data_IF_955756483822
#
_entry.id   IF_955756483822
#
_cell.length_a   1.000
_cell.length_b   1.000
_cell.length_c   1.000
_cell.angle_alpha   90.00
_cell.angle_beta   90.00
_cell.angle_gamma   90.00
#
_symmetry.space_group_name_H-M   'P 1'
#
loop_
_entity.id
_entity.type
_entity.pdbx_description
1 polymer ?
#
# COMPACT_ATOMS: atom_id res chain seq x y z
N UNK A 1 -23.51 -24.34 2.47
CA UNK A 1 -22.39 -25.26 3.42
C UNK A 1 -21.94 -25.59 1.66
N UNK A 2 -22.66 -26.18 0.79
CA UNK A 2 -22.32 -26.55 -1.15
C UNK A 2 -21.20 -25.46 -1.69
N UNK A 3 -21.32 -24.22 -1.43
CA UNK A 3 -20.27 -23.20 -1.51
C UNK A 3 -19.34 -23.12 -1.03
N UNK A 4 -19.16 -23.05 0.55
CA UNK A 4 -18.34 -22.80 1.48
C UNK A 4 -17.23 -24.39 1.14
N UNK A 5 -17.68 -25.58 0.56
CA UNK A 5 -17.02 -26.91 0.56
C UNK A 5 -16.24 -26.46 -0.48
N UNK A 6 -16.42 -26.18 -2.02
CA UNK A 6 -16.07 -25.51 -3.10
C UNK A 6 -14.81 -24.76 -2.60
N UNK A 7 -14.78 -23.39 -1.77
CA UNK A 7 -14.29 -22.51 -1.18
C UNK A 7 -13.00 -23.20 -0.36
N UNK A 8 -13.06 -24.57 0.01
CA UNK A 8 -12.07 -25.49 0.56
C UNK A 8 -11.07 -26.05 -0.04
N UNK A 9 -11.35 -26.30 -1.50
CA UNK A 9 -10.93 -27.11 -2.64
C UNK A 9 -9.05 -26.52 -1.94
N UNK A 10 -8.03 -27.23 -2.32
CA UNK A 10 -6.65 -26.52 -2.96
C UNK A 10 -6.67 -25.65 -4.16
N UNK A 11 -6.36 -24.53 -3.90
CA UNK A 11 -6.24 -23.52 -4.96
C UNK A 11 -4.74 -23.16 -5.32
N UNK A 12 -4.30 -23.92 -6.27
CA UNK A 12 -2.39 -24.31 -6.31
C UNK A 12 -2.40 -22.47 -7.10
N UNK A 13 -1.26 -22.23 -6.61
CA UNK A 13 -0.77 -20.44 -7.20
C UNK A 13 0.32 -20.09 -6.76
N UNK A 14 0.96 -19.53 -8.22
CA UNK A 14 2.06 -19.28 -8.39
C UNK A 14 2.83 -17.86 -7.49
N UNK A 15 3.46 -18.05 -6.57
CA UNK A 15 3.99 -16.48 -5.41
C UNK A 15 4.30 -15.62 -6.82
N UNK A 16 4.28 -14.84 -6.59
CA UNK A 16 5.21 -13.43 -7.58
C UNK A 16 5.85 -12.41 -6.08
N UNK A 17 6.32 -11.55 -6.84
CA UNK A 17 7.49 -10.61 -6.07
C UNK A 17 6.91 -9.54 -6.54
N UNK A 18 6.26 -9.01 -5.22
CA UNK A 18 5.74 -7.55 -5.08
C UNK A 18 4.42 -7.63 -6.28
N UNK A 19 3.80 -8.09 -6.15
CA UNK A 19 2.24 -8.44 -6.80
C UNK A 19 1.38 -9.76 -7.03
N UNK A 20 0.77 -9.70 -6.65
CA UNK A 20 -0.74 -10.39 -7.16
C UNK A 20 -0.12 -11.87 -6.99
N UNK A 21 -0.72 -13.16 -6.37
CA UNK A 21 -0.41 -14.44 -6.72
C UNK A 21 -1.48 -14.92 -8.00
N UNK A 22 -0.80 -15.85 -8.86
CA UNK A 22 -1.65 -16.53 -9.97
C UNK A 22 -1.67 -17.59 -9.84
N UNK A 23 -3.47 -17.69 -9.97
CA UNK A 23 -3.38 -19.26 -9.81
C UNK A 23 -3.03 -20.36 -10.88
N UNK A 24 -2.74 -21.30 -10.53
CA UNK A 24 -2.34 -22.43 -11.51
C UNK A 24 -3.49 -22.82 -12.42
N UNK A 25 -4.59 -23.23 -11.91
CA UNK A 25 -6.15 -23.44 -12.47
C UNK A 25 -7.00 -22.18 -12.60
N UNK A 26 -6.47 -21.20 -13.69
CA UNK A 26 -7.83 -20.89 -14.34
C UNK A 26 -9.08 -20.93 -14.08
N UNK A 27 -9.82 -21.88 -14.55
CA UNK A 27 -11.06 -22.52 -14.14
C UNK A 27 -11.74 -22.71 -12.76
N UNK A 28 -10.38 -23.10 -11.88
CA UNK A 28 -10.79 -23.08 -10.53
C UNK A 28 -11.10 -21.74 -9.59
N UNK A 29 -10.01 -20.86 -10.66
CA UNK A 29 -10.21 -19.51 -10.04
C UNK A 29 -11.21 -18.69 -9.68
N UNK A 30 -11.82 -18.91 -11.38
CA UNK A 30 -13.18 -18.26 -11.55
C UNK A 30 -13.91 -18.99 -11.19
N UNK A 31 -14.03 -20.40 -10.76
CA UNK A 31 -15.01 -20.51 -9.87
C UNK A 31 -15.47 -20.05 -8.52
N UNK A 32 -14.08 -19.70 -7.84
CA UNK A 32 -13.74 -18.91 -6.65
C UNK A 32 -14.57 -17.52 -6.83
N UNK A 33 -13.93 -16.65 -7.57
CA UNK A 33 -14.68 -15.47 -8.18
C UNK A 33 -16.00 -15.54 -7.95
N UNK A 34 -16.90 -16.32 -8.26
CA UNK A 34 -18.05 -16.66 -8.97
C UNK A 34 -18.32 -17.03 -7.18
N UNK A 35 -18.43 -17.84 -6.33
CA UNK A 35 -18.36 -17.64 -5.27
C UNK A 35 -18.40 -16.90 -4.40
N UNK A 36 -17.13 -16.12 -4.03
CA UNK A 36 -16.80 -14.91 -3.65
C UNK A 36 -17.64 -13.97 -3.82
N UNK A 37 -18.21 -13.94 -4.88
CA UNK A 37 -18.96 -12.57 -5.86
C UNK A 37 -20.87 -12.88 -4.85
N UNK A 38 -21.21 -14.36 -5.21
CA UNK A 38 -22.02 -14.71 -4.62
C UNK A 38 -22.36 -14.88 -3.12
N UNK A 39 -21.11 -14.90 -2.36
CA UNK A 39 -21.32 -14.90 -0.82
C UNK A 39 -21.43 -13.63 -0.43
N UNK A 40 -20.74 -12.56 -1.10
CA UNK A 40 -21.02 -10.92 -0.75
C UNK A 40 -22.36 -10.52 -0.93
N UNK A 41 -23.39 -11.23 -1.80
CA UNK A 41 -24.77 -10.99 -1.89
C UNK A 41 -25.74 -12.03 -1.37
N UNK A 42 -25.01 -12.98 -0.68
CA UNK A 42 -25.38 -14.17 0.57
C UNK A 42 -25.94 -13.36 2.16
N UNK A 43 -24.51 -12.65 2.13
CA UNK A 43 -24.48 -12.21 3.47
C UNK A 43 -24.94 -10.31 4.08
N UNK A 44 -25.30 -9.90 2.50
CA UNK A 44 -25.43 -8.56 2.57
C UNK A 44 -26.98 -8.55 3.21
N UNK A 45 -27.07 -7.43 4.05
CA UNK A 45 -28.02 -6.78 5.11
C UNK A 45 -28.67 -8.64 5.65
N UNK A 46 -27.80 -9.20 5.93
CA UNK A 46 -28.48 -10.33 6.76
C UNK A 46 -27.26 -11.11 8.07
N UNK A 47 -27.80 -10.68 9.04
CA UNK A 47 -26.47 -11.15 10.47
C UNK A 47 -26.47 -12.37 10.55
N UNK A 48 -27.81 -13.15 10.12
CA UNK A 48 -27.36 -14.43 9.86
C UNK A 48 -26.56 -15.37 9.10
N UNK A 49 -27.00 -14.97 8.24
CA UNK A 49 -25.97 -15.40 7.52
C UNK A 49 -24.68 -14.87 7.38
N UNK A 50 -24.38 -13.42 7.66
CA UNK A 50 -22.95 -13.42 8.24
C UNK A 50 -22.08 -13.99 9.49
N UNK A 51 -22.71 -14.60 10.54
CA UNK A 51 -22.92 -15.39 11.31
C UNK A 51 -22.28 -16.59 10.62
N UNK A 52 -23.14 -17.20 9.84
CA UNK A 52 -22.89 -18.27 9.55
C UNK A 52 -21.59 -18.71 8.79
N UNK A 53 -21.32 -17.54 8.25
CA UNK A 53 -20.12 -17.70 6.85
C UNK A 53 -18.85 -17.35 7.76
N UNK A 54 -19.20 -16.42 8.67
CA UNK A 54 -18.10 -16.12 10.05
C UNK A 54 -17.25 -16.78 10.22
N UNK A 55 -18.02 -18.26 10.48
CA UNK A 55 -17.37 -19.36 11.16
C UNK A 55 -16.26 -20.05 9.88
N UNK A 56 -15.96 -19.65 9.38
CA UNK A 56 -14.87 -20.14 8.12
C UNK A 56 -14.16 -18.87 7.95
N UNK A 57 -14.25 -17.51 8.55
CA UNK A 57 -12.81 -16.62 8.21
C UNK A 57 -11.99 -16.61 7.56
N UNK A 58 -11.21 -17.66 8.10
CA UNK A 58 -9.81 -18.04 8.43
C UNK A 58 -9.23 -18.94 6.72
N UNK A 59 -10.50 -19.61 6.27
CA UNK A 59 -10.13 -20.37 4.95
C UNK A 59 -9.98 -19.09 3.27
N UNK A 60 -11.13 -17.80 3.92
CA UNK A 60 -10.77 -16.50 3.32
C UNK A 60 -9.78 -16.12 3.34
N UNK A 61 -9.03 -15.97 4.51
CA UNK A 61 -7.50 -15.21 4.81
C UNK A 61 -6.87 -16.23 3.92
N UNK A 62 -6.57 -17.43 3.42
CA UNK A 62 -6.12 -18.07 2.48
C UNK A 62 -6.19 -17.41 1.34
N UNK A 63 -7.20 -16.78 0.72
CA UNK A 63 -7.43 -16.45 -0.28
C UNK A 63 -7.22 -14.88 -0.82
N UNK A 64 -6.59 -14.23 0.31
CA UNK A 64 -5.65 -13.06 0.07
C UNK A 64 -4.41 -13.12 -0.41
N UNK A 65 -4.55 -11.70 -1.63
CA UNK A 65 -3.62 -11.78 -2.39
C UNK A 65 -3.63 -12.87 -4.02
N UNK A 66 -4.55 -13.78 -3.77
CA UNK A 66 -5.20 -14.54 -4.96
C UNK A 66 -5.12 -13.30 -6.33
N UNK A 67 -4.70 -13.37 -7.77
CA UNK A 67 -5.45 -12.46 -8.45
C UNK A 67 -6.79 -12.45 -8.61
N UNK A 68 -7.18 -11.96 -9.26
CA UNK A 68 -9.05 -11.90 -9.79
C UNK A 68 -10.00 -12.42 -8.60
N UNK A 69 -9.76 -13.23 -7.07
CA UNK A 69 -10.27 -13.50 -5.98
C UNK A 69 -10.72 -11.91 -5.16
N UNK A 70 -11.53 -11.92 -5.17
CA UNK A 70 -11.81 -10.71 -3.98
C UNK A 70 -12.06 -11.05 -2.81
N UNK A 71 -10.86 -11.76 -1.72
CA UNK A 71 -11.70 -12.20 -0.40
C UNK A 71 -11.50 -10.87 0.62
N UNK A 72 -10.77 -9.75 0.36
CA UNK A 72 -10.80 -8.28 0.82
C UNK A 72 -12.33 -8.09 0.46
N UNK A 73 -12.80 -8.20 0.06
CA UNK A 73 -14.04 -7.36 -0.16
C UNK A 73 -15.48 -8.29 0.51
N UNK A 74 -14.99 -9.47 0.20
CA UNK A 74 -15.73 -10.69 0.75
C UNK A 74 -15.71 -10.90 2.36
N UNK A 75 -14.80 -10.73 2.81
CA UNK A 75 -14.22 -10.58 4.39
C UNK A 75 -15.15 -9.28 4.75
N UNK A 76 -14.64 -8.33 4.30
CA UNK A 76 -16.18 -7.24 4.51
C UNK A 76 -17.25 -7.15 4.74
N UNK A 77 -17.87 -7.80 3.76
CA UNK A 77 -19.06 -8.34 3.50
C UNK A 77 -19.65 -8.80 4.87
N UNK A 78 -18.53 -9.81 5.41
CA UNK A 78 -19.19 -10.77 6.45
C UNK A 78 -18.98 -9.86 7.86
N UNK A 79 -18.28 -9.03 8.01
CA UNK A 79 -18.13 -8.20 8.99
C UNK A 79 -18.85 -7.26 9.10
N UNK A 80 -19.35 -6.79 7.76
CA UNK A 80 -20.05 -5.17 7.77
C UNK A 80 -21.11 -4.77 8.64
N UNK A 81 -21.47 -3.84 9.33
CA UNK A 81 -22.56 -3.09 10.01
C UNK A 81 -22.50 -4.44 10.95
N UNK A 82 -21.54 -5.35 11.49
CA UNK A 82 -21.79 -6.34 12.70
C UNK A 82 -20.98 -6.24 13.52
N UNK A 83 -21.13 -5.24 14.65
CA UNK A 83 -20.22 -5.21 15.72
C UNK A 83 -19.89 -6.54 16.98
N UNK A 84 -20.38 -7.36 16.53
CA UNK A 84 -19.96 -8.56 17.14
C UNK A 84 -19.09 -9.17 16.93
N UNK A 85 -19.29 -9.15 15.15
CA UNK A 85 -18.27 -10.57 14.38
C UNK A 85 -17.17 -9.23 14.09
N UNK A 86 -17.20 -7.89 14.32
CA UNK A 86 -16.32 -6.91 14.29
C UNK A 86 -15.39 -6.91 15.35
N UNK A 87 -15.62 -6.98 16.98
CA UNK A 87 -15.31 -7.20 18.10
C UNK A 87 -14.51 -9.15 18.08
N UNK A 88 -14.46 -9.83 17.19
CA UNK A 88 -14.56 -11.05 17.46
C UNK A 88 -13.19 -11.72 16.35
N UNK A 89 -12.70 -10.47 15.89
CA UNK A 89 -11.79 -10.09 15.15
C UNK A 89 -10.45 -10.79 15.80
N UNK A 90 -9.35 -11.58 15.88
CA UNK A 90 -8.01 -11.13 16.40
C UNK A 90 -7.11 -9.94 15.91
N UNK A 91 -5.93 -9.99 16.65
CA UNK A 91 -5.46 -8.48 15.69
C UNK A 91 -4.41 -8.97 14.71
N UNK A 92 -4.04 -10.44 14.79
CA UNK A 92 -3.28 -11.17 13.38
C UNK A 92 -4.03 -11.11 12.43
N UNK A 93 -5.34 -11.09 12.50
CA UNK A 93 -6.82 -11.03 11.37
C UNK A 93 -6.16 -9.49 10.51
N UNK A 94 -6.21 -8.53 11.86
CA UNK A 94 -6.32 -7.15 11.35
C UNK A 94 -4.80 -7.32 10.43
N UNK A 95 -3.50 -7.83 10.93
CA UNK A 95 -2.26 -7.88 10.72
C UNK A 95 -2.34 -7.69 9.27
N UNK A 96 -2.44 -8.80 8.72
CA UNK A 96 -2.90 -9.43 7.51
C UNK A 96 -3.28 -8.10 6.86
N UNK A 97 -3.84 -7.46 6.98
CA UNK A 97 -4.11 -6.41 5.73
C UNK A 97 -3.54 -5.88 5.41
N UNK A 98 -2.60 -5.16 6.52
CA UNK A 98 -1.43 -4.05 6.34
C UNK A 98 -0.09 -5.27 5.56
N UNK A 99 0.35 -6.25 6.01
CA UNK A 99 0.94 -7.07 5.37
C UNK A 99 0.53 -7.49 3.70
N UNK A 100 -0.55 -7.40 3.59
CA UNK A 100 -1.03 -7.54 2.15
C UNK A 100 -0.51 -6.51 1.21
N UNK A 101 -0.58 -5.19 2.13
CA UNK A 101 -0.21 -3.92 1.07
C UNK A 101 1.40 -4.08 1.32
N UNK A 102 2.33 -4.18 1.83
CA UNK A 102 3.29 -4.62 1.49
C UNK A 102 3.54 -5.73 0.97
N UNK A 103 3.29 -6.78 0.41
CA UNK A 103 3.48 -7.94 -0.16
C UNK A 103 2.79 -7.83 -1.54
N UNK A 104 1.77 -7.77 -1.45
CA UNK A 104 0.68 -7.42 -2.70
C UNK A 104 0.64 -5.94 -3.80
N UNK A 105 0.92 -5.19 -2.86
CA UNK A 105 1.21 -3.47 -3.23
C UNK A 105 -0.10 -2.97 -2.61
N UNK A 106 -0.23 -1.77 -3.06
CA UNK A 106 -0.82 -0.73 -2.77
C UNK A 106 -2.43 -0.72 -3.78
N UNK A 107 -3.64 -1.34 -2.90
CA UNK A 107 -5.03 -1.37 -3.42
C UNK A 107 -5.91 -1.23 -2.56
N UNK A 108 -6.71 -0.53 -3.22
CA UNK A 108 -7.98 0.19 -2.02
C UNK A 108 -8.85 -0.72 -1.07
N UNK A 109 -8.91 -1.76 -1.91
CA UNK A 109 -9.80 -2.77 -1.15
C UNK A 109 -8.99 -3.61 0.21
N UNK A 110 -7.61 -3.56 0.45
CA UNK A 110 -7.03 -3.83 1.71
C UNK A 110 -7.68 -2.77 2.57
N UNK A 111 -7.58 -1.50 2.48
CA UNK A 111 -7.56 -0.23 3.58
C UNK A 111 -9.43 0.04 3.55
N UNK A 112 -10.40 -0.67 2.51
CA UNK A 112 -11.53 -0.24 2.53
C UNK A 112 -11.96 -1.66 3.91
N UNK A 113 -11.14 -3.23 3.65
CA UNK A 113 -11.44 -3.79 4.96
C UNK A 113 -10.99 -3.40 6.13
N UNK A 114 -10.01 -2.78 6.36
CA UNK A 114 -9.69 -2.72 7.71
C UNK A 114 -10.49 -1.05 7.66
N UNK A 115 -11.05 -0.31 7.16
CA UNK A 115 -11.94 0.41 7.43
C UNK A 115 -13.78 -0.16 8.11
N UNK A 116 -14.06 -1.13 7.20
CA UNK A 116 -14.83 -1.78 7.96
C UNK A 116 -15.12 -2.75 9.21
N UNK A 117 -13.90 -2.57 9.76
CA UNK A 117 -13.69 -3.22 11.15
C UNK A 117 -13.43 -1.75 12.23
N UNK A 118 -12.66 -1.04 11.54
CA UNK A 118 -12.76 0.62 12.58
C UNK A 118 -14.01 0.93 13.07
N UNK A 119 -15.16 1.21 11.59
CA UNK A 119 -16.22 1.86 11.89
C UNK A 119 -17.41 0.56 11.29
N UNK A 120 -18.63 0.70 12.45
CA UNK A 120 -19.53 0.27 11.99
C UNK A 120 -20.76 0.52 12.52
N UNK A 121 -21.46 0.65 11.44
CA UNK A 121 -22.85 1.61 11.79
C UNK A 121 -22.37 3.25 11.72
N UNK A 122 -21.47 3.98 11.56
CA UNK A 122 -21.15 5.41 11.87
C UNK A 122 -20.48 5.50 13.22
N UNK A 123 -20.28 4.19 13.85
CA UNK A 123 -19.59 4.57 14.99
C UNK A 123 -17.98 3.57 15.44
N UNK A 124 -17.17 4.22 15.90
CA UNK A 124 -15.82 3.80 15.77
C UNK A 124 -15.84 2.66 16.79
N UNK A 125 -14.97 1.62 16.70
CA UNK A 125 -15.01 0.73 17.37
C UNK A 125 -13.33 0.65 18.14
N UNK A 126 -13.63 1.58 19.09
CA UNK A 126 -11.84 2.14 19.51
C UNK A 126 -10.84 0.51 19.99
N UNK A 127 -11.12 -0.27 20.17
CA UNK A 127 -10.10 -1.75 20.03
C UNK A 127 -9.35 -1.59 18.81
N UNK A 128 -10.48 -1.55 17.63
CA UNK A 128 -9.41 -2.18 16.24
C UNK A 128 -8.74 -0.67 15.64
N UNK A 129 -9.67 0.75 16.44
CA UNK A 129 -9.15 1.94 15.39
C UNK A 129 -7.77 1.70 16.43
N UNK A 130 -7.49 1.50 17.48
CA UNK A 130 -5.71 1.26 18.24
C UNK A 130 -5.06 0.73 17.34
N UNK A 131 -5.74 -0.84 17.20
CA UNK A 131 -4.69 -1.85 16.56
C UNK A 131 -4.38 -1.32 15.16
N UNK A 132 -5.39 -0.98 14.64
CA UNK A 132 -5.80 -0.70 12.99
C UNK A 132 -4.24 0.63 12.87
N UNK A 133 -4.50 1.75 13.71
CA UNK A 133 -3.80 2.78 13.57
C UNK A 133 -2.45 2.34 14.17
N UNK A 134 -1.93 1.85 15.24
CA UNK A 134 -0.46 1.18 15.56
C UNK A 134 -0.04 0.17 14.73
N UNK A 135 -0.64 -0.32 14.10
CA UNK A 135 -0.69 -1.37 12.15
C UNK A 135 0.26 -0.67 11.44
N UNK A 136 -0.83 0.63 11.10
CA UNK A 136 -0.26 1.31 10.15
C UNK A 136 1.00 2.50 10.37
N UNK A 137 1.23 2.92 11.11
CA UNK A 137 2.13 3.59 11.49
C UNK A 137 3.60 2.72 11.66
N UNK A 138 3.14 1.28 12.47
CA UNK A 138 4.52 0.28 12.23
C UNK A 138 5.04 0.29 10.57
N UNK A 139 4.15 0.25 9.80
CA UNK A 139 4.27 0.17 8.16
C UNK A 139 4.21 1.55 7.65
N UNK A 140 4.37 2.97 8.18
CA UNK A 140 4.12 3.74 7.18
C UNK A 140 4.63 4.00 6.15
N UNK A 141 5.92 4.17 6.45
CA UNK A 141 6.90 3.92 4.74
C UNK A 141 5.99 3.59 3.42
N UNK A 142 5.23 2.16 3.87
CA UNK A 142 4.70 0.67 2.78
C UNK A 142 3.57 1.78 2.53
N UNK A 143 2.56 2.12 3.77
CA UNK A 143 1.68 2.30 3.59
C UNK A 143 0.79 3.53 3.42
N UNK A 144 1.57 4.65 3.96
CA UNK A 144 1.18 5.97 4.33
C UNK A 144 2.48 7.06 2.92
N UNK A 145 1.95 7.21 1.93
CA UNK A 145 2.21 7.68 1.07
C UNK A 145 1.39 9.03 0.94
N UNK A 146 2.53 9.69 1.54
CA UNK A 146 1.61 11.28 2.08
C UNK A 146 2.65 12.44 1.38
N UNK A 147 3.16 12.33 0.34
CA UNK A 147 3.94 12.88 -0.39
C UNK A 147 3.45 14.15 -1.60
N UNK A 148 3.31 15.43 -0.99
CA UNK A 148 2.49 16.08 -2.19
C UNK A 148 4.06 16.34 -2.28
N UNK A 149 4.13 16.36 -4.17
CA UNK A 149 5.24 16.01 -4.86
C UNK A 149 6.89 16.46 -4.36
N UNK A 150 7.44 14.92 -4.77
CA UNK A 150 8.87 14.38 -5.22
C UNK A 150 9.29 15.04 -6.57
N UNK A 151 8.99 15.92 -6.31
CA UNK A 151 9.50 16.68 -8.26
C UNK A 151 10.61 17.65 -7.29
N UNK A 152 11.72 17.25 -6.57
CA UNK A 152 13.07 18.40 -6.07
C UNK A 152 14.00 17.94 -5.92
N UNK A 153 14.41 16.53 -6.14
CA UNK A 153 16.11 15.76 -6.19
C UNK A 153 16.19 15.76 -7.57
N UNK A 154 16.25 16.46 -8.17
CA UNK A 154 17.30 16.71 -9.91
C UNK A 154 18.15 17.30 -9.22
N UNK A 155 19.55 17.05 -9.90
CA UNK A 155 20.63 17.52 -9.09
C UNK A 155 20.73 18.69 -8.41
N UNK A 156 21.41 19.03 -7.34
CA UNK A 156 21.87 19.85 -6.71
C UNK A 156 23.20 20.44 -7.31
N UNK A 157 23.33 20.20 -8.29
CA UNK A 157 24.16 20.93 -9.37
C UNK A 157 24.45 21.54 -10.22
N UNK A 158 23.18 22.37 -10.66
CA UNK A 158 22.95 23.03 -12.30
C UNK A 158 22.41 24.40 -11.66
N UNK A 159 22.63 24.59 -10.28
CA UNK A 159 21.93 26.27 -10.18
C UNK A 159 23.55 27.25 -9.88
N UNK A 160 23.78 27.42 -11.13
CA UNK A 160 24.73 28.37 -10.97
C UNK A 160 23.88 30.10 -10.69
N UNK A 161 24.72 30.60 -9.49
CA UNK A 161 23.85 31.94 -8.57
C UNK A 161 24.31 32.58 -10.47
N UNK A 162 23.38 32.76 -11.05
CA UNK A 162 23.07 34.56 -11.78
C UNK A 162 22.98 35.31 -10.55
N UNK A 163 23.97 36.39 -10.43
CA UNK A 163 24.17 37.72 -9.85
C UNK A 163 25.27 38.28 -9.55
N UNK A 164 26.16 39.26 -10.29
CA UNK A 164 26.97 40.18 -9.88
C UNK A 164 27.04 40.47 -10.95
N UNK A 165 26.28 41.69 -11.47
CA UNK A 165 26.64 42.93 -12.53
C UNK A 165 27.27 43.72 -11.68
N UNK A 166 28.48 43.80 -11.69
CA UNK A 166 29.18 45.49 -11.94
C UNK A 166 30.31 45.02 -12.78
N UNK A 167 30.50 46.46 -13.66
CA UNK A 167 31.79 46.77 -13.93
C UNK A 167 32.49 46.27 -15.06
N UNK A 168 32.36 47.07 -16.36
CA UNK A 168 33.04 47.23 -17.39
C UNK A 168 34.76 48.22 -17.43
N UNK A 169 35.63 47.99 -18.42
CA UNK A 169 35.70 46.98 -19.43
C UNK A 169 36.94 46.35 -19.73
N UNK A 170 37.46 45.48 -20.95
CA UNK A 170 38.54 45.63 -21.93
C UNK A 170 39.41 44.69 -22.73
N UNK A 171 39.49 44.19 -23.53
CA UNK A 171 40.54 44.12 -24.59
C UNK A 171 40.44 42.48 -24.56
N UNK A 172 40.19 41.99 -25.63
CA UNK A 172 41.31 41.19 -26.79
C UNK A 172 42.06 40.20 -26.73
N UNK A 173 41.67 38.94 -28.04
CA UNK A 173 42.70 37.95 -28.62
C UNK A 173 42.31 36.81 -27.39
N UNK A 174 41.86 35.41 -28.48
CA UNK A 174 42.95 35.24 -29.40
C UNK A 174 43.41 33.84 -28.49
N UNK A 175 43.25 32.88 -29.72
CA UNK A 175 44.35 31.41 -29.85
C UNK A 175 43.54 30.07 -28.19
N UNK A 176 43.90 28.82 -28.35
CA UNK A 176 44.05 28.07 -29.30
C UNK A 176 43.94 26.87 -28.60
N UNK A 177 43.61 25.68 -29.17
CA UNK A 177 44.62 23.96 -28.48
C UNK A 177 44.29 23.57 -27.73
N UNK A 178 43.79 22.26 -27.75
CA UNK A 178 43.61 21.33 -27.25
C UNK A 178 45.18 19.79 -26.88
N UNK A 179 45.29 19.02 -26.77
CA UNK A 179 45.02 18.09 -26.19
C UNK A 179 46.14 17.51 -25.64
N UNK A 180 45.66 15.92 -24.33
CA UNK A 180 46.58 15.27 -24.07
C UNK A 180 47.56 14.96 -23.02
N UNK A 181 47.20 14.06 -21.34
CA UNK A 181 47.78 12.99 -21.49
C UNK A 181 47.72 12.39 -20.12
N UNK A 182 47.47 10.72 -20.08
CA UNK A 182 47.34 9.58 -19.59
C UNK A 182 48.61 9.90 -18.11
N UNK A 183 48.42 9.20 -16.87
CA UNK A 183 49.12 8.21 -16.30
C UNK A 183 48.91 8.18 -15.22
N UNK A 184 47.87 6.66 -14.33
CA UNK A 184 47.92 5.48 -14.59
C UNK A 184 49.41 5.36 -13.21
N UNK A 185 48.52 4.37 -12.11
CA UNK A 185 49.27 3.62 -11.41
C UNK A 185 48.94 4.21 -9.54
N UNK A 186 47.64 3.58 -9.08
CA UNK A 186 47.55 2.23 -7.99
C UNK A 186 48.53 3.06 -6.53
N UNK A 187 47.89 2.29 -5.63
CA UNK A 187 48.04 1.77 -4.55
C UNK A 187 48.10 2.61 -3.17
N UNK A 188 47.20 2.17 -1.73
CA UNK A 188 47.75 2.57 -0.60
C UNK A 188 46.41 1.98 0.49
N UNK A 189 46.19 1.24 1.11
CA UNK A 189 45.37 0.90 2.04
C UNK A 189 45.80 1.99 3.66
N UNK A 190 44.42 2.27 4.49
CA UNK A 190 44.73 2.56 5.34
C UNK A 190 43.08 2.90 6.33
N UNK A 191 43.41 1.17 7.51
CA UNK A 191 42.22 1.65 8.09
C UNK A 191 41.82 2.67 8.89
N UNK A 192 40.31 3.13 9.32
CA UNK A 192 39.97 3.50 10.06
C UNK A 192 38.67 2.79 10.59
N UNK A 193 38.43 2.20 11.45
CA UNK A 193 37.47 1.54 12.51
C UNK A 193 36.60 2.48 12.63
N UNK A 194 35.16 1.72 12.26
CA UNK A 194 34.00 2.45 12.67
C UNK A 194 32.77 1.57 12.85
N UNK A 195 32.77 1.20 14.04
CA UNK A 195 31.25 0.43 14.60
C UNK A 195 30.09 1.04 13.77
N UNK A 196 28.76 0.09 13.86
CA UNK A 196 27.78 0.50 14.48
C UNK A 196 26.36 0.13 13.66
N UNK A 197 25.77 -0.05 13.90
CA UNK A 197 23.77 -0.64 13.31
C UNK A 197 23.49 -1.10 12.19
N UNK A 198 23.48 -2.71 11.80
CA UNK A 198 22.50 -2.93 12.09
C UNK A 198 21.58 -2.84 10.61
N UNK A 199 21.55 -4.07 9.94
CA UNK A 199 21.37 -4.53 8.25
C UNK A 199 19.55 -4.15 8.75
N UNK A 200 19.83 -2.42 8.23
CA UNK A 200 18.35 -2.51 7.73
C UNK A 200 17.84 -2.51 6.09
N UNK A 201 17.41 -4.24 6.15
CA UNK A 201 17.26 -4.71 5.09
C UNK A 201 16.87 -3.71 3.46
N UNK A 202 17.25 -3.35 2.69
CA UNK A 202 17.32 -2.58 1.58
C UNK A 202 16.34 -3.06 0.74
N UNK A 203 15.18 -1.87 1.52
CA UNK A 203 13.81 -2.52 0.75
C UNK A 203 13.69 -1.47 -0.67
N UNK A 204 13.97 -2.61 -1.72
CA UNK A 204 13.79 -1.73 -2.84
C UNK A 204 13.20 -0.52 -3.23
N UNK A 205 13.61 -0.04 -3.30
CA UNK A 205 12.39 1.63 -3.82
C UNK A 205 11.54 1.73 -4.78
N UNK A 206 11.68 0.60 -5.84
CA UNK A 206 11.13 0.90 -6.78
C UNK A 206 9.41 0.01 -6.51
N UNK A 207 9.56 -0.76 -5.16
CA UNK A 207 8.25 -0.79 -4.92
C UNK A 207 7.31 0.10 -4.39
N UNK A 208 7.91 0.83 -4.38
CA UNK A 208 6.89 2.78 -4.09
C UNK A 208 6.44 3.44 -5.27
N UNK A 209 7.39 3.13 -5.81
CA UNK A 209 6.96 4.14 -7.61
C UNK A 209 6.36 2.80 -8.49
N UNK A 210 5.62 3.03 -9.14
CA UNK A 210 4.96 2.20 -10.50
C UNK A 210 6.34 2.73 -10.99
N UNK A 211 6.81 2.06 -12.21
CA UNK A 211 7.65 2.25 -13.24
C UNK A 211 7.10 3.10 -14.07
N UNK A 212 7.73 4.67 -13.88
CA UNK A 212 7.27 5.70 -14.57
C UNK A 212 6.62 6.71 -14.21
N UNK A 213 7.14 7.99 -13.46
CA UNK A 213 6.93 9.12 -13.79
C UNK A 213 5.51 9.56 -14.04
N UNK A 214 4.24 9.13 -13.00
CA UNK A 214 3.58 10.09 -12.96
C UNK A 214 2.90 11.19 -11.94
N UNK A 215 2.74 12.20 -11.42
CA UNK A 215 2.51 12.63 -10.17
C UNK A 215 1.17 12.57 -10.06
N UNK A 216 0.43 13.05 -8.92
CA UNK A 216 -1.00 12.95 -8.79
C UNK A 216 -1.77 13.24 -9.25
N UNK A 217 -1.39 14.88 -9.55
CA UNK A 217 -2.25 15.42 -10.68
C UNK A 217 -2.50 14.74 -11.78
N UNK A 218 -1.24 14.42 -12.18
CA UNK A 218 -1.40 13.75 -14.08
C UNK A 218 -2.36 12.85 -13.65
N UNK A 219 -2.63 11.63 -12.50
CA UNK A 219 -3.24 11.33 -12.34
C UNK A 219 -4.60 11.05 -12.43
N UNK A 220 -4.86 12.43 -11.72
CA UNK A 220 -6.14 12.91 -11.75
C UNK A 220 -6.84 13.96 -12.85
N UNK A 221 -5.99 14.25 -14.02
CA UNK A 221 -5.98 14.67 -15.21
C UNK A 221 -6.33 13.06 -16.06
N UNK A 222 -5.89 12.22 -15.73
CA UNK A 222 -6.21 11.14 -16.64
C UNK A 222 -7.42 10.34 -15.96
N UNK A 223 -7.66 11.00 -15.23
CA UNK A 223 -8.96 10.34 -14.68
C UNK A 223 -8.39 8.88 -14.41
N UNK A 224 -7.47 8.80 -13.90
CA UNK A 224 -7.15 7.18 -13.15
C UNK A 224 -8.13 6.46 -12.29
N UNK A 225 -9.10 7.71 -11.38
CA UNK A 225 -9.73 6.68 -10.31
C UNK A 225 -11.10 6.11 -11.04
N UNK A 226 -11.12 6.30 -12.84
CA UNK A 226 -11.82 5.48 -13.07
C UNK A 226 -11.11 3.78 -13.36
N UNK A 227 -10.55 3.24 -13.09
CA UNK A 227 -9.74 1.85 -13.00
C UNK A 227 -9.97 1.02 -11.93
N UNK A 228 -11.15 1.86 -10.85
CA UNK A 228 -11.18 1.42 -9.44
C UNK A 228 -10.63 0.58 -8.66
N UNK A 229 -10.63 -0.76 -8.69
CA UNK A 229 -9.72 -1.37 -7.24
C UNK A 229 -8.28 -1.00 -7.05
N UNK A 230 -7.62 -1.18 -8.55
CA UNK A 230 -6.19 -0.72 -8.51
C UNK A 230 -5.93 0.44 -8.52
N UNK A 231 -6.80 1.44 -8.55
CA UNK A 231 -6.23 3.06 -9.00
C UNK A 231 -6.13 3.41 -7.62
N UNK A 232 -4.38 4.14 -7.36
CA UNK A 232 -3.27 4.84 -6.82
C UNK A 232 -4.74 5.91 -6.56
N UNK A 233 -5.34 6.63 -7.34
CA UNK A 233 -5.74 7.68 -6.47
C UNK A 233 -7.40 7.10 -5.37
N UNK A 234 -7.71 6.01 -5.68
CA UNK A 234 -9.05 5.79 -4.68
C UNK A 234 -7.81 4.88 -3.41
N UNK A 235 -6.85 4.19 -4.20
CA UNK A 235 -6.28 3.77 -2.43
C UNK A 235 -5.53 4.97 -1.61
N UNK A 236 -5.04 6.09 -2.16
CA UNK A 236 -4.37 7.35 -1.19
C UNK A 236 -5.83 7.83 -0.26
N UNK A 237 -6.92 8.13 -1.35
CA UNK A 237 -8.51 8.82 -0.67
C UNK A 237 -8.84 7.66 0.52
N UNK A 238 -8.77 6.56 0.25
CA UNK A 238 -9.18 5.58 1.38
C UNK A 238 -8.06 5.83 2.33
N UNK A 239 -6.66 5.73 2.12
CA UNK A 239 -5.70 5.69 3.28
C UNK A 239 -6.50 6.95 4.06
N UNK A 240 -6.63 8.36 3.64
CA UNK A 240 -6.78 9.40 4.19
C UNK A 240 -8.23 9.02 4.75
N UNK A 241 -9.08 8.64 4.37
CA UNK A 241 -10.27 8.77 5.13
C UNK A 241 -10.15 7.25 6.57
N UNK A 242 -9.38 6.11 6.25
CA UNK A 242 -8.77 5.47 7.36
C UNK A 242 -8.13 5.88 8.68
N UNK A 243 -7.71 7.00 8.06
CA UNK A 243 -6.80 7.57 8.77
C UNK A 243 -7.60 8.51 9.42
N UNK A 244 -8.45 9.42 8.92
CA UNK A 244 -9.67 10.14 9.70
C UNK A 244 -10.37 9.56 10.62
N UNK A 245 -10.88 8.43 10.29
CA UNK A 245 -11.50 7.17 11.20
C UNK A 245 -10.75 6.35 12.42
N UNK A 246 -9.65 6.56 12.01
CA UNK A 246 -8.66 6.28 13.39
C UNK A 246 -8.43 7.50 14.11
N UNK A 247 -8.63 8.77 13.94
CA UNK A 247 -8.43 10.01 14.48
C UNK A 247 -9.80 10.31 15.39
N UNK A 248 -11.02 10.11 14.40
CA UNK A 248 -12.11 10.54 15.18
C UNK A 248 -13.29 10.33 16.37
N UNK A 249 -12.13 9.64 17.35
CA UNK A 249 -12.54 9.38 18.55
C UNK A 249 -11.24 9.39 19.38
N UNK A 250 -10.73 10.39 18.88
CA UNK A 250 -9.35 10.75 20.26
C UNK A 250 -9.14 12.05 20.54
N UNK A 251 -10.36 12.88 19.90
CA UNK A 251 -10.68 14.37 20.24
C UNK A 251 -12.11 14.06 21.64
N UNK A 252 -11.86 13.20 22.09
CA UNK A 252 -12.70 13.33 23.58
C UNK A 252 -12.14 14.02 24.26
N UNK A 253 -10.86 13.77 24.24
CA UNK A 253 -10.05 14.61 25.55
C UNK A 253 -10.05 16.29 25.36
N UNK A 254 -10.91 16.39 24.22
CA UNK A 254 -11.52 18.29 23.99
C UNK A 254 -12.45 18.33 24.59
N UNK A 255 -13.66 17.92 25.27
CA UNK A 255 -14.50 18.18 26.08
C UNK A 255 -14.65 18.21 27.15
N UNK A 256 -13.41 18.37 27.98
CA UNK A 256 -13.97 18.74 29.02
C UNK A 256 -13.34 20.10 29.99
#
# INVERSE_FOLDING_TARGET
KRVLQILQLPLRRQKRRDTLDEATDVNRRDLFVHCHTFLQFFVRCNRRNQELVYQHISMFMTHVGVRGVDAASTIAAIVNDHSALVGQLRDVDLRVWVSAIAKYGKQARWLKMLQSVVQVKGQVNKRNQNIVLGLLLEQQDLVLEVDGDQEGALSREDIVPTNQLHDTPRRASSFDYSPNRRHSVAHGASDRSGSDKGDRRNIDRSILLREGKCTRMELMMQREQAVGVSSFLVYHATCVELLADCCAGRNSASQA
#
